data_IF_273366272535
#
_entry.id   IF_273366272535
#
_cell.length_a   1.000
_cell.length_b   1.000
_cell.length_c   1.000
_cell.angle_alpha   90.00
_cell.angle_beta   90.00
_cell.angle_gamma   90.00
#
_symmetry.space_group_name_H-M   'P 1'
#
loop_
_entity.id
_entity.type
_entity.pdbx_description
1 polymer ?
#
# COMPACT_ATOMS: atom_id res chain seq x y z
N UNK A 1 -12.16 12.89 15.30
CA UNK A 1 -11.39 14.04 15.04
C UNK A 1 -11.56 13.70 13.37
N UNK A 2 -10.75 14.99 12.97
CA UNK A 2 -10.43 15.41 11.13
C UNK A 2 -8.96 14.44 10.79
N UNK A 3 -9.14 13.77 10.42
CA UNK A 3 -7.79 13.09 9.47
C UNK A 3 -7.87 13.89 8.69
N UNK A 4 -6.43 15.04 8.67
CA UNK A 4 -5.70 15.47 7.40
C UNK A 4 -5.23 14.33 6.06
N UNK A 5 -5.33 14.87 4.80
CA UNK A 5 -5.07 13.77 3.89
C UNK A 5 -3.68 15.15 2.68
N UNK A 6 -2.72 14.32 2.40
CA UNK A 6 -2.07 15.36 2.15
C UNK A 6 -1.84 14.51 1.13
N UNK A 7 -2.17 15.08 -0.43
CA UNK A 7 -1.96 14.37 -1.89
C UNK A 7 -1.10 14.48 -2.67
N UNK A 8 -0.45 13.62 -2.95
CA UNK A 8 0.57 13.80 -3.70
C UNK A 8 0.61 13.23 -5.05
N UNK A 9 0.65 13.62 -6.08
CA UNK A 9 1.25 13.22 -7.31
C UNK A 9 1.98 13.13 -7.74
N UNK A 10 2.97 11.58 -7.46
CA UNK A 10 4.32 11.30 -7.94
C UNK A 10 4.68 10.39 -8.92
N UNK A 11 5.36 10.82 -10.23
CA UNK A 11 6.21 10.34 -11.13
C UNK A 11 7.00 9.52 -10.91
N UNK A 12 8.04 9.78 -10.07
CA UNK A 12 9.22 9.20 -9.51
C UNK A 12 8.31 7.66 -8.82
N UNK A 13 7.58 7.98 -8.33
CA UNK A 13 6.79 6.87 -7.02
C UNK A 13 6.05 5.79 -8.12
N UNK A 14 5.56 6.62 -9.11
CA UNK A 14 4.92 5.45 -10.78
C UNK A 14 5.79 4.67 -11.02
N UNK A 15 7.23 5.40 -11.26
CA UNK A 15 7.73 4.51 -11.66
C UNK A 15 8.43 3.20 -11.15
N UNK A 16 9.01 3.81 -10.18
CA UNK A 16 9.26 2.73 -8.86
C UNK A 16 8.04 1.43 -8.61
N UNK A 17 7.04 1.49 -8.71
CA UNK A 17 5.70 0.68 -8.16
C UNK A 17 5.75 0.14 -9.78
N UNK A 18 5.45 0.77 -10.81
CA UNK A 18 5.98 -0.20 -11.89
C UNK A 18 6.68 -1.05 -12.22
N UNK A 19 7.91 -0.70 -11.78
CA UNK A 19 9.18 -1.47 -11.57
C UNK A 19 9.28 -2.67 -10.26
N UNK A 20 8.17 -2.63 -9.31
CA UNK A 20 8.07 -3.59 -8.38
C UNK A 20 7.51 -4.48 -8.86
N UNK A 21 6.15 -4.22 -9.97
CA UNK A 21 5.12 -4.96 -10.68
C UNK A 21 5.94 -6.01 -11.56
N UNK A 22 6.35 -5.21 -12.66
CA UNK A 22 7.07 -5.37 -13.70
C UNK A 22 8.16 -6.42 -13.73
N UNK A 23 9.17 -6.52 -12.55
CA UNK A 23 10.08 -6.84 -11.89
C UNK A 23 9.58 -8.51 -11.69
N UNK A 24 8.33 -8.54 -11.12
CA UNK A 24 7.79 -9.95 -10.65
C UNK A 24 7.27 -10.70 -11.79
N UNK A 25 5.93 -11.03 -11.50
CA UNK A 25 4.77 -11.32 -12.58
C UNK A 25 3.66 -10.37 -13.25
N UNK A 26 4.22 -9.75 -14.30
CA UNK A 26 3.65 -8.59 -15.01
C UNK A 26 1.71 -9.43 -14.86
N UNK A 27 0.76 -8.40 -14.56
CA UNK A 27 -0.58 -8.79 -14.13
C UNK A 27 -0.87 -8.95 -15.62
N UNK A 28 -2.44 -9.42 -16.09
CA UNK A 28 -2.46 -9.44 -17.21
C UNK A 28 -3.33 -8.49 -18.08
N UNK A 29 -2.91 -7.93 -19.15
CA UNK A 29 -3.27 -6.71 -19.58
C UNK A 29 -2.64 -5.11 -20.11
N UNK A 30 -1.10 -5.59 -19.00
CA UNK A 30 -0.48 -4.29 -18.75
C UNK A 30 -0.31 -4.33 -20.83
N UNK A 31 0.49 -3.15 -20.76
CA UNK A 31 0.84 -2.84 -22.10
C UNK A 31 2.40 -3.68 -22.18
N UNK A 32 2.31 -4.52 -23.96
CA UNK A 32 3.74 -4.67 -23.66
C UNK A 32 4.76 -3.95 -24.01
N UNK A 33 4.55 -2.44 -24.83
CA UNK A 33 5.73 -1.64 -24.60
C UNK A 33 6.09 -1.31 -23.83
N UNK A 34 4.97 -1.12 -22.33
CA UNK A 34 5.68 -0.50 -20.80
C UNK A 34 6.57 -1.45 -20.74
N UNK A 35 5.96 -3.06 -20.69
CA UNK A 35 6.64 -4.16 -20.11
C UNK A 35 8.09 -3.75 -20.92
N UNK A 36 8.39 -4.39 -22.14
CA UNK A 36 9.67 -4.10 -22.93
C UNK A 36 10.30 -3.06 -22.41
N UNK A 37 10.02 -2.20 -22.36
CA UNK A 37 10.99 -0.58 -21.67
C UNK A 37 11.07 -1.07 -20.30
N UNK A 38 10.49 -1.15 -19.40
CA UNK A 38 10.61 -0.89 -17.99
C UNK A 38 11.28 -2.18 -17.22
N UNK A 39 10.33 -3.13 -17.52
CA UNK A 39 10.85 -4.78 -17.08
C UNK A 39 12.92 -5.13 -17.81
N UNK A 40 13.12 -4.60 -18.10
CA UNK A 40 14.37 -4.85 -18.60
C UNK A 40 15.60 -3.57 -17.20
N UNK A 41 15.12 -2.60 -16.96
CA UNK A 41 15.97 -1.91 -16.03
C UNK A 41 15.41 -2.11 -14.84
N UNK A 42 14.20 -2.62 -14.51
CA UNK A 42 13.82 -2.76 -13.11
C UNK A 42 14.50 -4.11 -13.10
N UNK A 43 14.49 -5.30 -13.74
CA UNK A 43 15.18 -6.52 -13.07
C UNK A 43 16.88 -6.05 -13.24
N UNK A 44 17.20 -4.94 -13.54
CA UNK A 44 18.91 -4.48 -13.60
C UNK A 44 19.02 -4.12 -12.07
N UNK A 45 18.12 -3.49 -11.48
CA UNK A 45 18.05 -2.92 -10.03
C UNK A 45 18.21 -4.29 -9.04
N UNK A 46 16.57 -5.12 -9.58
CA UNK A 46 17.03 -5.91 -8.81
C UNK A 46 17.89 -7.07 -8.63
N UNK A 47 19.21 -7.21 -9.77
CA UNK A 47 20.21 -7.71 -9.73
C UNK A 47 21.38 -6.36 -9.10
N UNK A 48 21.19 -5.27 -8.86
CA UNK A 48 22.07 -4.69 -8.34
C UNK A 48 21.58 -4.95 -6.79
N UNK A 49 20.78 -4.92 -6.29
CA UNK A 49 19.92 -5.12 -4.83
C UNK A 49 20.61 -6.45 -4.57
N UNK A 50 20.35 -7.82 -5.33
CA UNK A 50 20.94 -8.96 -4.91
C UNK A 50 22.50 -8.74 -4.79
N UNK A 51 23.55 -8.26 -5.51
CA UNK A 51 24.74 -7.76 -5.41
C UNK A 51 25.24 -7.18 -4.15
N UNK A 52 24.24 -6.03 -3.70
CA UNK A 52 24.64 -5.77 -2.06
C UNK A 52 23.44 -6.37 -1.00
N UNK A 53 23.21 -7.47 -1.66
CA UNK A 53 22.17 -8.42 -0.60
C UNK A 53 21.60 -8.34 0.36
N UNK A 54 20.79 -6.75 -0.11
CA UNK A 54 19.37 -6.14 -0.07
C UNK A 54 18.37 -7.19 -0.85
N UNK A 55 17.31 -7.74 0.15
CA UNK A 55 16.00 -8.30 -0.02
C UNK A 55 15.69 -7.17 -1.03
N UNK A 56 14.86 -7.64 -2.12
CA UNK A 56 14.28 -6.91 -2.96
C UNK A 56 12.43 -6.52 -2.28
N UNK A 57 11.71 -7.00 -1.47
CA UNK A 57 10.81 -7.09 -1.24
C UNK A 57 11.37 -5.60 0.66
N UNK A 58 12.33 -5.84 0.98
CA UNK A 58 12.59 -4.43 2.24
C UNK A 58 13.14 -3.27 1.17
N UNK A 59 13.88 -3.53 0.20
CA UNK A 59 14.23 -2.47 -0.83
C UNK A 59 12.68 -1.30 -0.93
N UNK A 60 11.62 -2.18 -1.76
CA UNK A 60 10.66 -1.98 -2.60
C UNK A 60 9.38 -1.10 -0.66
N UNK A 61 10.15 -2.32 0.50
CA UNK A 61 8.66 -1.34 1.47
C UNK A 61 9.85 -0.24 1.81
N UNK A 62 10.75 0.05 1.42
CA UNK A 62 11.14 1.58 2.19
C UNK A 62 11.31 2.62 0.57
N UNK A 63 11.96 2.46 -0.15
CA UNK A 63 11.72 2.59 -1.46
C UNK A 63 10.97 3.92 -2.23
N UNK A 64 9.96 2.92 -2.08
CA UNK A 64 8.33 3.57 -1.99
C UNK A 64 7.97 4.64 -1.49
N UNK A 65 7.23 4.60 -0.64
CA UNK A 65 7.19 5.84 0.25
C UNK A 65 8.41 6.79 0.44
N UNK A 66 9.04 6.84 0.26
CA UNK A 66 10.78 7.17 0.54
C UNK A 66 10.87 7.83 -1.11
N UNK A 67 10.56 7.87 -1.72
CA UNK A 67 10.30 8.45 -3.51
C UNK A 67 9.57 9.71 -3.54
N UNK A 68 8.41 9.44 -2.55
CA UNK A 68 7.50 10.88 -2.00
C UNK A 68 8.01 11.58 -2.00
N UNK A 69 9.09 11.54 -1.09
CA UNK A 69 9.89 12.42 0.26
C UNK A 69 10.96 13.09 -1.00
N UNK A 70 11.65 12.29 -1.31
CA UNK A 70 13.21 12.39 -1.76
C UNK A 70 13.04 12.42 -4.11
N UNK A 71 13.82 13.33 -4.18
CA UNK A 71 13.64 13.27 -5.44
C UNK A 71 15.04 13.20 -6.34
N UNK A 72 16.12 12.77 -5.34
CA UNK A 72 17.52 12.30 -5.48
C UNK A 72 17.31 11.08 -5.59
N UNK A 73 18.01 10.01 -6.59
CA UNK A 73 18.21 8.70 -6.78
C UNK A 73 19.07 7.92 -5.75
N UNK A 74 19.84 9.13 -6.19
CA UNK A 74 21.51 8.89 -5.06
C UNK A 74 21.27 8.78 -3.81
N UNK A 75 20.71 9.52 -3.14
CA UNK A 75 19.76 9.80 -1.67
C UNK A 75 19.08 8.55 -1.43
N UNK A 76 17.99 8.82 -2.63
CA UNK A 76 17.21 7.79 -2.56
C UNK A 76 18.17 5.83 -1.77
N UNK A 77 19.18 5.81 -2.75
CA UNK A 77 19.77 4.53 -2.45
C UNK A 77 20.48 4.46 -1.60
N UNK A 78 21.01 5.77 -0.67
CA UNK A 78 21.81 6.04 0.46
C UNK A 78 20.58 5.74 1.56
N UNK A 79 19.48 5.84 1.84
CA UNK A 79 18.45 5.95 2.82
C UNK A 79 17.93 5.08 3.11
N UNK A 80 17.58 4.16 2.04
CA UNK A 80 17.38 2.65 1.32
C UNK A 80 18.58 1.91 2.29
N UNK A 81 19.59 1.49 1.92
CA UNK A 81 20.61 0.86 2.16
C UNK A 81 21.23 1.15 3.69
N UNK A 82 20.90 2.77 4.10
CA UNK A 82 21.16 2.87 5.30
C UNK A 82 19.84 2.32 6.39
N UNK A 83 18.60 2.10 6.19
CA UNK A 83 17.47 1.40 6.65
C UNK A 83 17.62 0.09 7.07
N UNK A 84 18.33 -0.70 5.56
CA UNK A 84 18.35 -1.57 5.50
C UNK A 84 19.57 -3.12 5.76
N UNK A 85 20.49 -2.33 5.56
CA UNK A 85 21.95 -2.94 5.73
C UNK A 85 22.78 -1.81 6.95
N UNK A 86 22.18 -0.82 7.06
CA UNK A 86 23.38 -0.07 7.91
C UNK A 86 23.90 1.03 7.59
N UNK A 87 25.01 2.38 8.26
CA UNK A 87 25.64 3.17 7.92
C UNK A 87 26.55 3.08 6.92
N UNK A 88 27.40 1.81 6.92
CA UNK A 88 28.76 1.28 6.42
C UNK A 88 27.75 0.85 4.77
N UNK A 89 26.59 0.21 4.55
CA UNK A 89 26.35 0.10 3.41
C UNK A 89 26.17 1.61 2.65
N UNK A 90 25.26 2.26 3.06
CA UNK A 90 24.94 3.78 2.65
C UNK A 90 26.59 4.09 2.20
N UNK A 91 27.04 4.43 2.82
CA UNK A 91 28.61 5.22 2.34
C UNK A 91 29.67 4.79 1.52
N UNK A 92 29.06 3.18 1.03
CA UNK A 92 30.00 2.01 0.42
C UNK A 92 29.67 2.67 -1.28
N UNK A 93 30.12 2.09 -1.88
CA UNK A 93 29.68 2.38 -3.63
C UNK A 93 29.04 1.57 -4.10
N UNK A 94 28.22 0.92 -3.47
CA UNK A 94 26.78 0.31 -3.95
C UNK A 94 25.46 1.07 -3.81
N UNK A 95 25.79 2.35 -2.93
CA UNK A 95 24.66 3.11 -2.86
C UNK A 95 24.59 3.87 -5.13
N UNK A 96 26.03 4.40 -5.42
CA UNK A 96 26.26 5.07 -6.45
C UNK A 96 25.79 3.91 -7.28
N UNK A 97 26.01 2.88 -7.07
CA UNK A 97 25.55 1.56 -8.37
C UNK A 97 24.13 1.51 -8.32
N UNK A 98 23.35 1.44 -7.20
CA UNK A 98 21.76 1.11 -7.24
C UNK A 98 20.99 2.58 -7.37
N UNK A 99 22.08 4.31 -7.64
CA UNK A 99 21.35 5.08 -7.61
C UNK A 99 21.77 5.23 -8.98
N UNK A 100 22.54 4.17 -10.11
CA UNK A 100 22.86 4.38 -11.03
C UNK A 100 21.47 3.67 -12.56
N UNK A 101 21.16 1.91 -11.37
CA UNK A 101 19.79 1.74 -11.60
C UNK A 101 18.94 2.27 -11.49
N UNK A 102 19.03 2.86 -10.44
CA UNK A 102 17.46 3.77 -10.40
C UNK A 102 17.47 4.78 -11.67
N UNK A 103 18.38 5.34 -11.90
CA UNK A 103 18.40 7.04 -13.23
C UNK A 103 18.53 6.31 -14.20
N UNK A 104 18.59 4.70 -14.79
CA UNK A 104 18.40 4.24 -16.15
C UNK A 104 16.70 3.71 -16.02
N UNK A 105 16.26 3.00 -14.49
CA UNK A 105 15.05 2.82 -14.73
C UNK A 105 14.38 4.02 -14.73
N UNK A 106 14.23 5.06 -14.27
CA UNK A 106 13.51 6.66 -14.76
C UNK A 106 13.81 6.90 -15.64
N UNK A 107 14.72 6.99 -16.72
CA UNK A 107 14.69 7.21 -18.39
C UNK A 107 13.85 6.14 -19.02
N UNK A 108 14.15 5.13 -18.85
CA UNK A 108 12.79 3.81 -19.36
C UNK A 108 11.61 4.17 -19.15
N UNK A 109 11.32 4.62 -18.25
CA UNK A 109 9.86 4.62 -17.54
C UNK A 109 9.34 6.45 -18.39
N UNK A 110 10.41 6.97 -18.12
CA UNK A 110 10.07 8.36 -18.75
C UNK A 110 9.88 8.12 -20.39
N UNK A 111 10.57 7.75 -21.17
CA UNK A 111 10.10 7.21 -22.71
C UNK A 111 9.05 6.69 -22.96
N UNK A 112 8.74 5.50 -22.02
CA UNK A 112 7.57 4.78 -21.71
C UNK A 112 6.01 5.52 -21.64
N UNK A 113 6.34 6.58 -20.90
CA UNK A 113 5.45 7.38 -19.92
C UNK A 113 5.54 8.90 -19.80
N UNK A 114 5.35 9.22 -21.23
CA UNK A 114 6.14 10.63 -21.62
C UNK A 114 5.20 11.78 -20.93
N UNK A 115 3.80 11.49 -20.57
CA UNK A 115 2.75 12.25 -19.81
C UNK A 115 2.29 11.87 -18.77
N UNK A 116 3.04 10.58 -18.25
CA UNK A 116 2.69 10.59 -16.87
C UNK A 116 2.42 11.39 -15.48
N UNK A 117 2.90 12.66 -15.15
CA UNK A 117 2.63 13.84 -14.71
C UNK A 117 1.18 14.70 -15.18
N UNK A 118 0.73 14.23 -16.56
CA UNK A 118 -0.31 14.74 -16.92
C UNK A 118 -1.68 13.78 -16.57
N UNK A 119 -1.35 12.47 -16.56
CA UNK A 119 -2.18 11.79 -16.57
C UNK A 119 -2.49 11.51 -14.97
N UNK A 120 -1.75 11.62 -14.08
CA UNK A 120 -1.80 11.42 -12.94
C UNK A 120 -3.01 12.68 -12.20
N UNK A 121 -2.38 13.84 -12.51
CA UNK A 121 -3.22 15.29 -12.00
C UNK A 121 -4.79 14.86 -12.53
N UNK A 122 -4.83 14.01 -13.68
CA UNK A 122 -6.47 13.84 -14.24
C UNK A 122 -6.93 13.07 -13.31
N UNK A 123 -6.53 11.95 -12.62
CA UNK A 123 -6.87 10.94 -12.06
C UNK A 123 -6.96 10.73 -10.36
N UNK A 124 -5.84 12.13 -9.99
CA UNK A 124 -5.73 12.26 -8.86
C UNK A 124 -8.08 12.92 -8.33
N UNK A 125 -8.11 13.91 -9.31
CA UNK A 125 -9.59 14.59 -8.83
C UNK A 125 -10.96 13.70 -8.86
N UNK A 126 -11.32 12.37 -9.66
CA UNK A 126 -12.00 11.36 -8.85
C UNK A 126 -12.15 11.21 -7.90
N UNK A 127 -11.06 10.43 -7.40
CA UNK A 127 -10.97 9.76 -6.18
C UNK A 127 -10.78 11.01 -4.83
N UNK A 128 -10.27 12.10 -4.85
CA UNK A 128 -10.32 13.24 -4.14
C UNK A 128 -11.59 13.48 -4.02
N UNK A 129 -12.79 14.11 -4.98
CA UNK A 129 -14.18 14.19 -4.67
C UNK A 129 -15.01 13.34 -4.20
N UNK A 130 -15.04 11.97 -4.20
CA UNK A 130 -15.56 10.98 -4.15
C UNK A 130 -14.90 11.04 -2.77
N UNK A 131 -13.73 11.33 -1.64
CA UNK A 131 -13.07 10.96 -0.66
C UNK A 131 -13.75 12.49 0.19
N UNK A 132 -14.09 13.79 -0.65
CA UNK A 132 -14.55 14.68 0.16
C UNK A 132 -15.83 14.40 0.35
N UNK A 133 -16.73 13.59 -0.24
CA UNK A 133 -17.94 13.29 -0.43
C UNK A 133 -18.26 12.40 0.75
N UNK A 134 -17.64 11.12 0.87
CA UNK A 134 -18.22 10.19 1.91
C UNK A 134 -16.86 9.91 2.45
N UNK A 135 -15.76 10.11 2.53
CA UNK A 135 -14.86 9.95 3.50
C UNK A 135 -14.71 10.32 5.03
N UNK A 136 -15.28 11.37 5.22
CA UNK A 136 -15.47 11.75 7.02
C UNK A 136 -16.63 10.62 7.20
N UNK A 137 -17.56 10.80 6.82
CA UNK A 137 -18.73 9.64 6.84
C UNK A 137 -17.87 8.42 7.60
N UNK A 138 -17.35 7.80 6.47
CA UNK A 138 -16.62 5.96 5.92
C UNK A 138 -15.55 5.87 7.35
N UNK A 139 -15.01 7.20 7.74
CA UNK A 139 -13.79 7.37 9.25
C UNK A 139 -14.73 6.78 10.43
N UNK A 140 -15.89 7.97 10.45
CA UNK A 140 -16.97 7.81 11.47
C UNK A 140 -17.94 6.80 11.98
N UNK A 141 -18.16 6.09 10.82
CA UNK A 141 -18.83 4.83 11.26
C UNK A 141 -17.24 3.41 11.79
N UNK A 142 -16.34 3.92 11.31
CA UNK A 142 -15.24 2.92 11.47
C UNK A 142 -14.53 2.88 12.73
N UNK A 143 -14.84 4.08 13.43
CA UNK A 143 -14.68 4.54 14.14
C UNK A 143 -15.49 3.88 15.54
N UNK A 144 -16.83 3.80 14.98
CA UNK A 144 -17.60 2.57 16.25
C UNK A 144 -17.29 1.22 16.03
N UNK A 145 -16.35 0.53 15.62
CA UNK A 145 -15.80 -0.63 15.35
C UNK A 145 -14.55 -0.17 15.97
N UNK A 146 -13.74 0.30 14.90
CA UNK A 146 -12.34 0.00 15.86
C UNK A 146 -12.24 1.52 16.58
N UNK A 147 -10.76 1.42 17.28
CA UNK A 147 -10.15 2.33 18.15
C UNK A 147 -9.75 3.63 17.26
N UNK A 148 -10.27 5.03 17.70
CA UNK A 148 -10.08 6.23 17.25
C UNK A 148 -8.37 5.98 17.08
N UNK A 149 -7.97 5.49 17.82
CA UNK A 149 -6.25 5.71 17.45
C UNK A 149 -5.56 4.87 16.87
N UNK A 150 -6.49 4.12 15.95
CA UNK A 150 -6.26 3.53 14.81
C UNK A 150 -6.08 4.70 13.26
N UNK A 151 -6.84 5.55 13.49
CA UNK A 151 -6.56 6.50 12.70
C UNK A 151 -5.23 7.80 13.29
N UNK A 152 -4.27 7.91 12.01
CA UNK A 152 -3.68 8.97 12.59
C UNK A 152 -4.32 10.20 12.41
N UNK A 153 -3.64 11.72 12.81
CA UNK A 153 -3.99 13.25 12.52
C UNK A 153 -4.20 13.17 11.67
N UNK A 154 -2.76 12.91 10.83
CA UNK A 154 -2.37 13.32 9.36
C UNK A 154 -2.15 12.13 8.22
N UNK A 155 -2.03 11.81 7.25
CA UNK A 155 -1.47 11.27 6.66
C UNK A 155 -1.07 11.54 5.08
N UNK A 156 -0.44 11.12 4.24
CA UNK A 156 0.22 10.91 2.99
C UNK A 156 -0.46 10.39 2.23
N UNK A 157 -1.22 10.38 0.64
CA UNK A 157 -1.67 10.01 0.08
C UNK A 157 -0.97 10.13 -1.28
N UNK A 158 -0.28 9.20 -1.64
CA UNK A 158 0.90 9.08 -2.59
C UNK A 158 -0.02 8.09 -4.00
N UNK A 159 -0.17 8.97 -4.92
CA UNK A 159 -1.18 8.40 -6.31
C UNK A 159 -0.39 8.18 -7.13
N UNK A 160 -0.25 6.32 -7.84
CA UNK A 160 0.61 6.42 -8.84
C UNK A 160 0.00 5.77 -9.67
N UNK A 161 0.33 5.66 -11.09
CA UNK A 161 0.00 5.42 -12.22
C UNK A 161 -0.56 3.77 -12.15
N UNK A 162 -2.04 4.07 -13.00
CA UNK A 162 -1.93 2.39 -12.60
C UNK A 162 -1.09 1.37 -13.45
N UNK A 163 -1.09 0.00 -12.36
CA UNK A 163 -0.15 -0.93 -13.65
C UNK A 163 -0.95 -2.21 -13.19
N UNK A 164 -1.61 -2.68 -12.41
CA UNK A 164 -2.53 -3.67 -11.29
C UNK A 164 -4.01 -3.46 -11.32
N UNK A 165 -4.80 -2.31 -12.14
CA UNK A 165 -5.89 -2.15 -11.95
C UNK A 165 -6.71 -1.83 -10.56
N UNK A 166 -5.71 -1.10 -9.81
CA UNK A 166 -6.25 -0.52 -8.59
C UNK A 166 -6.02 -1.26 -7.40
N UNK A 167 -4.27 -1.46 -7.52
CA UNK A 167 -3.45 -1.35 -6.23
C UNK A 167 -3.28 -0.47 -4.74
N UNK A 168 -3.37 -0.74 -4.31
CA UNK A 168 -2.92 -0.12 -2.33
C UNK A 168 -2.51 -0.91 -1.45
N UNK A 169 -1.37 -0.11 -0.90
CA UNK A 169 -0.34 -0.30 0.31
C UNK A 169 -0.10 1.02 1.32
N UNK A 170 -0.52 0.39 2.60
CA UNK A 170 0.08 1.49 3.54
C UNK A 170 1.50 1.41 3.49
N UNK A 171 1.77 2.17 4.22
CA UNK A 171 3.32 2.38 4.65
C UNK A 171 3.48 2.56 5.85
N UNK A 172 3.26 1.88 7.02
CA UNK A 172 2.96 2.06 8.58
C UNK A 172 4.18 2.96 8.98
N UNK A 173 4.93 2.22 8.57
CA UNK A 173 6.54 3.51 9.15
C UNK A 173 6.66 4.60 8.57
N UNK A 174 6.34 4.96 7.81
CA UNK A 174 6.19 6.63 6.96
C UNK A 174 4.58 7.30 7.03
N UNK A 175 3.79 6.60 7.95
CA UNK A 175 2.69 7.40 7.51
C UNK A 175 1.84 7.81 6.91
N UNK A 176 1.96 7.17 5.47
CA UNK A 176 1.73 7.40 4.13
C UNK A 176 1.04 6.19 3.59
N UNK A 177 0.08 6.03 2.63
CA UNK A 177 -0.61 4.96 1.67
C UNK A 177 -0.17 5.46 0.16
N UNK A 178 0.06 4.21 -0.39
CA UNK A 178 0.10 4.66 -1.60
C UNK A 178 -1.31 3.23 -2.76
N UNK A 179 -1.53 4.50 -3.51
CA UNK A 179 -2.81 3.64 -4.72
C UNK A 179 -2.55 4.11 -5.99
N UNK A 180 -3.63 3.01 -6.61
CA UNK A 180 -3.15 3.36 -7.90
C UNK A 180 -4.38 4.43 -8.61
N UNK A 181 -3.80 5.70 -9.11
CA UNK A 181 -5.14 6.61 -9.56
C UNK A 181 -6.18 5.92 -10.74
N UNK A 182 -6.83 5.58 -10.19
CA UNK A 182 -8.18 4.98 -11.02
C UNK A 182 -8.90 6.29 -11.46
N UNK A 183 -9.39 6.24 -12.70
CA UNK A 183 -10.10 7.19 -13.38
C UNK A 183 -11.69 6.79 -12.91
N UNK A 184 -11.82 5.99 -12.54
CA UNK A 184 -13.40 5.07 -12.47
C UNK A 184 -13.26 3.90 -11.75
N UNK A 185 -13.99 3.27 -10.47
CA UNK A 185 -14.03 2.22 -9.98
C UNK A 185 -13.75 1.10 -10.65
N UNK A 186 -12.41 0.08 -9.92
CA UNK A 186 -12.48 -1.14 -11.42
C UNK A 186 -13.25 -1.95 -11.06
N UNK A 187 -13.74 -2.23 -9.80
CA UNK A 187 -14.96 -2.90 -9.18
C UNK A 187 -16.27 -1.77 -8.39
N UNK A 188 -17.45 -1.38 -9.19
CA UNK A 188 -17.86 -0.53 -8.42
C UNK A 188 -18.80 -1.20 -7.61
N UNK A 189 -18.76 -2.11 -6.97
CA UNK A 189 -19.68 -3.19 -5.53
C UNK A 189 -18.50 -2.68 -4.41
N UNK A 190 -17.04 -2.59 -4.77
CA UNK A 190 -15.92 -2.21 -3.95
C UNK A 190 -14.97 -0.67 -4.23
N UNK A 191 -15.59 0.41 -4.07
CA UNK A 191 -14.97 1.54 -4.61
C UNK A 191 -13.61 2.08 -4.43
N UNK A 192 -13.39 2.63 -4.42
CA UNK A 192 -11.19 3.37 -4.66
C UNK A 192 -11.30 3.84 -2.95
N UNK A 193 -13.05 4.26 -2.81
CA UNK A 193 -12.63 5.41 -2.04
C UNK A 193 -12.84 4.30 -0.58
N UNK A 194 -13.36 3.71 -0.76
CA UNK A 194 -13.55 2.33 0.73
C UNK A 194 -11.89 1.50 0.42
N UNK A 195 -11.06 1.72 -0.21
CA UNK A 195 -10.30 0.98 -0.48
C UNK A 195 -9.36 2.55 0.38
N UNK A 196 -9.25 3.54 0.29
CA UNK A 196 -8.63 4.46 0.82
C UNK A 196 -8.68 4.53 2.23
N UNK A 197 -9.92 4.25 2.65
CA UNK A 197 -10.24 4.66 4.02
C UNK A 197 -9.51 3.22 4.57
N UNK A 198 -9.91 2.22 4.17
CA UNK A 198 -9.22 0.62 4.74
C UNK A 198 -7.20 0.63 4.85
N UNK A 199 -6.94 1.68 3.77
CA UNK A 199 -5.38 1.78 4.07
C UNK A 199 -5.21 2.55 5.20
N UNK A 200 -5.90 3.65 5.11
CA UNK A 200 -5.89 4.62 6.06
C UNK A 200 -5.64 4.31 7.80
N UNK A 201 -6.78 3.16 7.70
CA UNK A 201 -7.25 2.38 9.32
C UNK A 201 -5.74 1.92 9.37
N UNK A 202 -4.66 1.43 8.67
CA UNK A 202 -3.73 0.49 9.17
C UNK A 202 -2.47 1.61 9.57
N UNK A 203 -2.56 2.56 9.83
CA UNK A 203 -1.20 3.40 9.66
C UNK A 203 -0.92 3.24 10.96
N UNK A 204 -1.21 3.88 12.15
CA UNK A 204 -0.79 3.52 13.54
C UNK A 204 -0.87 2.36 14.09
N UNK A 205 -0.90 1.35 12.87
CA UNK A 205 -1.10 -0.70 13.81
C UNK A 205 0.56 -0.67 14.37
N UNK A 206 1.46 0.00 13.41
CA UNK A 206 3.00 -0.04 13.78
C UNK A 206 3.22 0.60 14.95
N UNK A 207 2.51 1.48 15.61
CA UNK A 207 3.20 1.91 17.00
C UNK A 207 3.65 0.61 17.99
N UNK A 208 3.83 0.41 19.03
CA UNK A 208 4.59 -0.26 20.39
C UNK A 208 3.14 -0.82 20.82
N UNK A 209 2.41 -0.21 21.38
CA UNK A 209 1.38 -0.58 21.72
C UNK A 209 0.47 -2.28 21.34
N UNK A 210 0.77 -1.73 19.86
CA UNK A 210 -0.28 -3.03 19.49
C UNK A 210 0.84 -3.90 18.95
N UNK A 211 2.11 -3.47 17.87
CA UNK A 211 2.84 -3.92 17.45
C UNK A 211 4.23 -5.11 18.35
N UNK A 212 4.04 -4.69 19.50
CA UNK A 212 5.74 -4.97 20.17
C UNK A 212 5.87 -7.11 19.90
N UNK A 213 4.83 -7.70 20.00
CA UNK A 213 4.67 -8.82 19.92
C UNK A 213 4.55 -9.55 18.73
N UNK A 214 4.43 -9.05 18.02
CA UNK A 214 4.25 -9.15 16.50
C UNK A 214 5.71 -9.03 15.29
N UNK A 215 6.28 -9.72 14.57
CA UNK A 215 7.36 -9.98 13.41
C UNK A 215 6.62 -8.29 12.88
N UNK A 216 8.10 -7.67 13.10
CA UNK A 216 8.26 -6.45 11.85
C UNK A 216 7.65 -6.50 10.48
N UNK A 217 8.07 -8.22 9.74
CA UNK A 217 7.57 -8.93 8.53
C UNK A 217 6.21 -9.42 8.31
N UNK A 218 5.32 -9.19 9.43
CA UNK A 218 3.71 -9.52 9.73
C UNK A 218 2.80 -8.41 9.81
N UNK A 219 3.61 -7.88 10.93
CA UNK A 219 2.42 -6.53 11.29
C UNK A 219 1.78 -5.71 9.90
N UNK A 220 2.61 -5.79 8.73
CA UNK A 220 1.93 -5.25 7.81
C UNK A 220 0.51 -6.21 7.06
N UNK A 221 0.48 -7.60 7.46
CA UNK A 221 -0.19 -8.24 6.75
C UNK A 221 -1.51 -8.36 8.17
N UNK A 222 -1.14 -8.14 9.52
CA UNK A 222 -2.11 -8.64 10.30
C UNK A 222 -2.83 -7.22 10.37
N UNK A 223 -2.22 -5.69 10.43
CA UNK A 223 -2.75 -4.80 9.84
C UNK A 223 -4.44 -4.60 8.54
N UNK A 224 -3.78 -4.83 7.62
CA UNK A 224 -4.76 -5.21 6.64
C UNK A 224 -6.05 -6.11 6.69
N UNK A 225 -5.75 -7.74 7.33
CA UNK A 225 -7.04 -8.40 7.75
C UNK A 225 -7.67 -7.78 9.25
N UNK A 226 -6.73 -7.34 9.97
CA UNK A 226 -7.37 -6.65 11.01
C UNK A 226 -8.60 -5.72 10.78
N UNK A 227 -8.44 -4.97 10.00
CA UNK A 227 -9.13 -3.39 9.66
C UNK A 227 -10.19 -3.78 8.43
N UNK A 228 -10.21 -4.64 7.76
CA UNK A 228 -10.95 -5.11 6.56
C UNK A 228 -12.31 -5.53 6.94
N UNK A 229 -12.68 -5.88 8.11
CA UNK A 229 -13.91 -6.06 8.64
C UNK A 229 -14.67 -4.70 9.05
N UNK A 230 -13.70 -4.13 9.56
CA UNK A 230 -14.39 -2.47 9.98
C UNK A 230 -14.59 -1.64 8.63
N UNK A 231 -13.77 -1.42 7.57
CA UNK A 231 -14.01 -0.82 6.75
C UNK A 231 -15.35 -1.46 6.21
N UNK A 232 -15.26 -2.70 5.75
CA UNK A 232 -16.62 -3.23 4.61
C UNK A 232 -17.56 -2.71 5.41
N UNK A 233 -17.98 -2.97 7.02
CA UNK A 233 -18.96 -2.34 7.85
C UNK A 233 -19.64 -0.76 7.66
N UNK A 234 -17.67 0.11 7.63
CA UNK A 234 -18.38 1.36 7.79
C UNK A 234 -18.98 1.71 5.99
N UNK A 235 -18.23 1.41 4.92
CA UNK A 235 -18.70 1.36 3.39
C UNK A 235 -20.28 1.00 3.56
N UNK A 236 -20.61 0.06 4.51
CA UNK A 236 -22.14 -0.49 4.10
C UNK A 236 -22.97 0.86 4.32
N UNK A 237 -22.14 1.52 5.87
CA UNK A 237 -23.03 2.45 6.73
C UNK A 237 -23.50 3.83 5.76
N UNK A 238 -22.18 3.96 4.62
CA UNK A 238 -22.25 5.28 4.15
C UNK A 238 -22.54 5.26 2.79
N UNK A 239 -23.31 4.01 2.12
CA UNK A 239 -23.51 3.88 1.28
C UNK A 239 -22.93 3.14 -0.09
N UNK A 240 -21.35 3.34 -0.03
CA UNK A 240 -20.44 3.30 -0.58
C UNK A 240 -20.49 1.58 -1.40
N UNK A 241 -21.04 0.93 -0.37
CA UNK A 241 -21.38 -0.94 -0.61
C UNK A 241 -22.76 -0.97 -0.78
N UNK A 242 -23.28 -1.93 -1.25
CA UNK A 242 -24.73 -2.18 -0.81
C UNK A 242 -24.47 -3.62 0.23
N UNK A 243 -25.33 -3.54 1.75
CA UNK A 243 -25.20 -4.54 2.02
C UNK A 243 -25.09 -6.24 1.35
N UNK A 244 -24.13 -7.04 2.01
CA UNK A 244 -24.19 -8.08 1.51
C UNK A 244 -23.66 -8.10 0.54
N UNK A 245 -23.38 -7.41 -0.52
CA UNK A 245 -23.21 -7.69 -1.92
C UNK A 245 -21.24 -7.51 -2.18
N UNK A 246 -21.08 -7.72 -1.17
CA UNK A 246 -19.12 -7.84 -0.68
C UNK A 246 -19.25 -8.76 0.13
N UNK A 247 -18.21 -9.77 0.18
CA UNK A 247 -17.68 -10.68 1.07
C UNK A 247 -16.98 -10.47 1.34
N UNK A 248 -15.81 -10.70 2.48
CA UNK A 248 -14.10 -10.57 3.17
C UNK A 248 -13.93 -11.40 1.61
N UNK A 249 -14.29 -12.38 1.70
CA UNK A 249 -13.43 -13.30 0.38
C UNK A 249 -12.94 -12.24 -0.92
N UNK A 250 -14.57 -11.65 -1.42
CA UNK A 250 -14.37 -11.11 -2.53
C UNK A 250 -12.94 -10.00 -2.14
N UNK A 251 -13.19 -9.07 -0.99
CA UNK A 251 -12.78 -7.67 -0.94
C UNK A 251 -10.94 -8.14 -0.75
N UNK A 252 -10.88 -9.51 -0.20
CA UNK A 252 -9.59 -9.67 0.08
C UNK A 252 -8.36 -9.74 -1.44
N UNK A 253 -9.59 -10.28 -2.63
CA UNK A 253 -8.94 -11.19 -4.14
C UNK A 253 -9.16 -9.53 -4.36
N UNK A 254 -10.21 -8.96 -4.77
CA UNK A 254 -10.39 -7.50 -5.40
C UNK A 254 -9.40 -6.71 -5.08
N UNK A 255 -8.99 -6.44 -3.80
CA UNK A 255 -8.04 -5.56 -3.44
C UNK A 255 -6.27 -6.16 -3.21
N UNK A 256 -6.28 -7.44 -3.80
CA UNK A 256 -4.86 -8.15 -4.34
C UNK A 256 -4.30 -8.69 -2.94
N UNK A 257 -4.64 -8.48 -1.55
CA UNK A 257 -4.22 -8.72 -0.26
C UNK A 257 -3.27 -9.90 -0.25
N UNK A 258 -3.63 -10.99 -0.74
CA UNK A 258 -2.65 -12.23 -0.94
C UNK A 258 -3.39 -12.60 -2.50
N UNK A 259 -2.14 -13.47 -2.90
CA UNK A 259 -2.60 -14.51 -4.19
C UNK A 259 -3.84 -15.52 -4.08
N UNK A 260 -3.35 -16.25 -2.87
CA UNK A 260 -4.52 -17.20 -3.15
C UNK A 260 -5.00 -17.46 -1.61
N UNK A 261 -5.75 -18.43 -1.43
CA UNK A 261 -6.56 -18.47 -0.20
C UNK A 261 -7.64 -17.70 0.70
N UNK A 262 -8.03 -16.97 -0.65
CA UNK A 262 -9.10 -15.55 0.08
C UNK A 262 -10.33 -16.37 1.12
N UNK A 263 -10.72 -17.24 0.51
CA UNK A 263 -11.90 -18.18 1.28
C UNK A 263 -11.49 -18.49 2.68
N UNK A 264 -10.50 -19.26 2.82
CA UNK A 264 -9.56 -19.70 3.67
C UNK A 264 -9.65 -18.54 4.88
N UNK A 265 -8.58 -17.67 3.78
CA UNK A 265 -8.06 -16.24 4.86
C UNK A 265 -9.62 -15.68 5.90
N UNK A 266 -10.75 -15.12 4.86
CA UNK A 266 -11.97 -14.84 5.23
C UNK A 266 -12.63 -15.63 6.62
N UNK A 267 -12.25 -16.77 5.95
CA UNK A 267 -13.10 -17.63 7.28
C UNK A 267 -12.18 -17.19 8.48
N UNK A 268 -10.80 -17.56 8.75
CA UNK A 268 -10.28 -16.87 9.38
C UNK A 268 -10.05 -15.31 10.22
N UNK A 269 -10.41 -14.62 9.14
CA UNK A 269 -10.53 -13.26 10.02
C UNK A 269 -12.40 -13.26 9.87
N UNK A 270 -13.02 -13.70 10.14
CA UNK A 270 -14.56 -13.45 10.00
C UNK A 270 -14.58 -14.33 11.67
N UNK A 271 -14.19 -15.38 12.08
CA UNK A 271 -14.12 -15.97 13.02
C UNK A 271 -13.41 -15.29 14.70
N UNK A 272 -11.90 -14.92 13.89
CA UNK A 272 -11.43 -13.84 14.72
C UNK A 272 -12.38 -12.40 14.66
N UNK A 273 -12.99 -11.95 13.89
CA UNK A 273 -13.96 -10.52 14.43
C UNK A 273 -14.97 -10.90 15.15
N UNK A 274 -15.68 -11.75 14.78
CA UNK A 274 -16.63 -12.26 15.75
C UNK A 274 -16.42 -12.53 17.09
N UNK A 275 -14.86 -13.12 17.22
CA UNK A 275 -14.55 -13.39 18.66
C UNK A 275 -14.45 -12.29 19.28
N UNK A 276 -13.46 -10.70 18.48
CA UNK A 276 -13.45 -9.56 18.97
C UNK A 276 -14.61 -8.62 19.12
N UNK A 277 -15.60 -8.79 18.65
CA UNK A 277 -17.19 -8.48 18.96
C UNK A 277 -17.27 -8.44 20.07
N UNK A 278 -17.24 -10.08 20.64
CA UNK A 278 -18.34 -10.59 21.74
C UNK A 278 -17.23 -10.69 22.83
N UNK A 279 -15.74 -10.23 22.93
CA UNK A 279 -15.26 -10.69 23.86
C UNK A 279 -14.70 -9.51 24.44
N UNK A 280 -14.57 -8.62 23.16
CA UNK A 280 -13.55 -7.13 23.76
C UNK A 280 -12.84 -7.11 24.20
N UNK A 281 -11.46 -7.98 23.53
CA UNK A 281 -10.37 -8.26 23.99
C UNK A 281 -9.42 -7.07 23.77
N UNK A 282 -8.34 -6.26 24.58
CA UNK A 282 -7.57 -5.37 24.50
C UNK A 282 -6.85 -5.67 23.21
N UNK A 283 -7.47 -4.75 22.28
CA UNK A 283 -6.30 -4.89 20.95
C UNK A 283 -5.42 -5.34 20.41
N UNK A 284 -4.19 -4.83 21.47
CA UNK A 284 -2.52 -6.00 21.43
C UNK A 284 -2.88 -7.54 21.29
N UNK A 285 -3.86 -7.92 21.95
CA UNK A 285 -4.12 -9.29 22.27
C UNK A 285 -5.29 -9.73 21.03
N UNK A 286 -6.07 -8.62 20.61
CA UNK A 286 -6.42 -9.43 19.74
C UNK A 286 -5.86 -9.50 18.17
N UNK A 287 -4.88 -8.37 17.47
CA UNK A 287 -3.80 -8.53 16.77
C UNK A 287 -3.33 -9.66 17.02
N UNK A 288 -2.20 -9.76 18.53
CA UNK A 288 -1.56 -11.23 17.84
C UNK A 288 -2.09 -12.64 18.12
N UNK A 289 -3.78 -12.53 18.21
CA UNK A 289 -4.14 -13.73 18.10
C UNK A 289 -4.28 -13.69 16.73
N UNK A 290 -4.67 -13.09 16.07
CA UNK A 290 -4.72 -12.81 14.70
C UNK A 290 -3.47 -13.30 13.97
N UNK A 291 -2.97 -12.86 14.35
CA UNK A 291 -1.13 -13.36 13.96
C UNK A 291 -0.95 -14.17 13.68
N UNK A 292 -1.28 -14.59 15.24
CA UNK A 292 -1.34 -16.54 15.32
C UNK A 292 -2.08 -17.37 14.34
N UNK A 293 -3.02 -17.00 14.15
CA UNK A 293 -4.39 -17.68 13.36
C UNK A 293 -3.78 -17.95 11.73
N UNK A 294 -2.93 -16.70 11.37
CA UNK A 294 -2.59 -16.42 10.56
C UNK A 294 -1.43 -16.94 10.05
N UNK A 295 -0.42 -17.33 10.87
CA UNK A 295 0.38 -18.06 10.74
C UNK A 295 0.69 -19.34 10.08
#
# INVERSE_FOLDING_TARGET
MNLELRWQENTWTSCLHAAQILAGNPPSGVSEDLVNAVAPAANSLVSQLQTAKVAPKLFWRHALPLSAQLDGKGELAKVVLRKTLGLEASESGLAASIGGALSDLTSAYAAAMPKAADELLLRRRPLREAWEARGPGLLYFLQRVLPEEFLPETADVILVLPISGGRGTAHLAYNSVRLEGMLYDPNPQLPEVARLGWLLSQLNLDLPKYSEEIDPDRIGMVARLATLPGILYAAEEVELIKPGTVSLADALKLWQVTHVGHEALAEVVGQWWQTQETRQAPWRIALLALDRMVA
#
